data_IF_901415788495
#
_entry.id   IF_901415788495
#
_cell.length_a   1.000
_cell.length_b   1.000
_cell.length_c   1.000
_cell.angle_alpha   90.00
_cell.angle_beta   90.00
_cell.angle_gamma   90.00
#
_symmetry.space_group_name_H-M   'P 1'
#
loop_
_entity.id
_entity.type
_entity.pdbx_description
1 polymer ?
#
# COMPACT_ATOMS: atom_id res chain seq x y z
N UNK A 1 5.34 32.75 13.34
CA UNK A 1 4.71 31.35 13.59
C UNK A 1 5.14 30.18 12.80
N UNK A 2 5.40 29.04 13.06
CA UNK A 2 5.81 27.73 12.30
C UNK A 2 4.39 27.08 11.82
N UNK A 3 5.04 27.11 9.88
CA UNK A 3 3.64 27.07 9.35
C UNK A 3 3.45 25.68 9.76
N UNK A 4 2.27 24.81 9.59
CA UNK A 4 1.76 23.68 10.18
C UNK A 4 2.06 22.69 8.74
N UNK A 5 2.65 21.95 9.45
CA UNK A 5 2.91 20.64 8.51
C UNK A 5 2.74 19.55 8.39
N UNK A 6 1.15 19.48 8.54
CA UNK A 6 0.38 18.69 7.94
C UNK A 6 -0.34 18.23 6.74
N UNK A 7 -0.36 16.93 5.77
CA UNK A 7 -0.47 17.15 5.08
C UNK A 7 -2.28 16.56 4.75
N UNK A 8 -2.21 16.71 3.45
CA UNK A 8 -4.12 16.40 2.90
C UNK A 8 -3.51 15.64 1.66
N UNK A 9 -4.61 14.66 1.28
CA UNK A 9 -4.44 13.99 0.11
C UNK A 9 -3.79 14.81 -1.16
N UNK A 10 -4.69 16.01 -0.93
CA UNK A 10 -4.00 16.96 -2.21
C UNK A 10 -3.26 17.54 -2.45
N UNK A 11 -1.91 17.42 -1.01
CA UNK A 11 -0.68 17.84 -1.13
C UNK A 11 -0.05 16.56 -1.70
N UNK A 12 -0.39 15.36 -1.12
CA UNK A 12 0.00 13.84 -1.49
C UNK A 12 0.30 13.74 -3.36
N UNK A 13 -1.03 14.24 -3.59
CA UNK A 13 -1.64 13.36 -5.02
C UNK A 13 -2.34 14.72 -5.34
N UNK A 14 -2.15 15.29 -6.54
CA UNK A 14 -2.98 16.42 -7.29
C UNK A 14 -4.30 15.85 -7.63
N UNK A 15 -5.06 16.52 -8.10
CA UNK A 15 -6.43 16.37 -8.19
C UNK A 15 -6.57 15.61 -9.67
N UNK A 16 -7.08 15.23 -10.40
CA UNK A 16 -6.77 14.79 -11.68
C UNK A 16 -5.49 14.06 -12.01
N UNK A 17 -4.62 13.29 -11.25
CA UNK A 17 -3.48 12.79 -11.98
C UNK A 17 -4.20 11.35 -11.17
N UNK A 18 -3.61 9.98 -12.19
CA UNK A 18 -3.82 8.42 -11.29
C UNK A 18 -2.57 7.86 -10.42
N UNK A 19 -1.46 8.72 -10.09
CA UNK A 19 -0.78 8.29 -9.49
C UNK A 19 0.31 9.20 -9.53
N UNK A 20 1.46 9.38 -8.60
CA UNK A 20 2.95 9.92 -8.89
C UNK A 20 4.33 9.07 -8.31
N UNK A 21 5.36 9.92 -8.40
CA UNK A 21 6.69 9.25 -7.81
C UNK A 21 6.65 9.93 -6.41
N UNK A 22 6.84 8.89 -5.09
CA UNK A 22 7.30 9.21 -4.28
C UNK A 22 8.72 8.15 -4.00
N UNK A 23 9.99 9.13 -3.65
CA UNK A 23 10.85 8.48 -3.09
C UNK A 23 11.74 7.68 -4.33
N UNK A 24 11.26 8.14 -5.58
CA UNK A 24 11.92 7.37 -6.80
C UNK A 24 10.79 6.25 -7.13
N UNK A 25 9.63 6.05 -6.38
CA UNK A 25 9.04 4.61 -6.89
C UNK A 25 7.32 5.50 -7.58
N UNK A 26 7.20 5.08 -8.58
CA UNK A 26 5.91 4.93 -9.11
C UNK A 26 4.85 4.38 -8.32
N UNK A 27 3.64 5.11 -7.94
CA UNK A 27 2.37 4.56 -6.85
C UNK A 27 1.41 5.42 -7.64
N UNK A 28 0.39 4.64 -7.57
CA UNK A 28 -0.84 4.84 -8.15
C UNK A 28 -2.02 4.72 -6.65
N UNK A 29 -2.78 5.99 -7.10
CA UNK A 29 -4.06 6.62 -6.29
C UNK A 29 -4.40 4.87 -5.33
N UNK A 30 -4.99 4.01 -5.83
CA UNK A 30 -5.79 3.22 -5.83
C UNK A 30 -4.88 1.75 -4.85
N UNK A 31 -3.58 1.71 -5.31
CA UNK A 31 -2.11 1.10 -4.48
C UNK A 31 -2.59 0.84 -3.38
N UNK A 32 -2.59 1.68 -1.94
CA UNK A 32 -2.91 1.58 -0.71
C UNK A 32 -4.40 0.56 -0.37
N UNK A 33 -5.54 1.16 -1.43
CA UNK A 33 -6.83 0.64 -0.88
C UNK A 33 -6.21 -1.01 -1.58
N UNK A 34 -6.01 -1.18 -2.40
CA UNK A 34 -5.79 -2.30 -3.25
C UNK A 34 -4.93 -3.93 -2.40
N UNK A 35 -3.62 -3.01 -1.61
CA UNK A 35 -2.88 -3.58 -0.99
C UNK A 35 -3.84 -3.94 0.02
N UNK A 36 -4.33 -3.60 1.44
CA UNK A 36 -5.45 -3.57 2.49
C UNK A 36 -6.53 -4.74 1.66
N UNK A 37 -6.74 -4.48 0.57
CA UNK A 37 -8.20 -5.62 0.25
C UNK A 37 -7.39 -7.15 -0.45
N UNK A 38 -6.07 -6.95 -0.80
CA UNK A 38 -5.66 -8.32 -1.31
C UNK A 38 -5.22 -8.99 -0.08
N UNK A 39 -4.69 -7.98 1.10
CA UNK A 39 -4.14 -8.52 2.77
C UNK A 39 -5.52 -9.52 3.08
N UNK A 40 -6.69 -8.71 2.85
CA UNK A 40 -8.09 -9.43 3.27
C UNK A 40 -8.30 -10.46 2.42
N UNK A 41 -8.25 -10.98 1.21
CA UNK A 41 -7.99 -11.88 0.69
C UNK A 41 -7.22 -13.28 1.42
N UNK A 42 -6.06 -12.83 1.61
CA UNK A 42 -5.31 -14.02 1.71
C UNK A 42 -5.77 -14.67 3.29
N UNK A 43 -6.38 -13.64 4.32
CA UNK A 43 -6.77 -14.14 5.91
C UNK A 43 -8.23 -14.69 5.66
N UNK A 44 -9.11 -14.73 4.64
CA UNK A 44 -10.50 -14.92 4.56
C UNK A 44 -10.35 -16.54 4.01
N UNK A 45 -10.82 -17.35 5.03
CA UNK A 45 -11.46 -18.86 4.58
C UNK A 45 -12.13 -18.85 3.73
N UNK A 46 -13.24 -18.05 3.41
CA UNK A 46 -13.68 -18.44 1.67
C UNK A 46 -12.72 -18.23 0.08
N UNK A 47 -12.22 -16.83 0.69
CA UNK A 47 -11.16 -16.92 -0.85
C UNK A 47 -10.70 -18.41 -1.15
N UNK A 48 -10.89 -18.50 -2.49
CA UNK A 48 -10.34 -19.30 -3.60
C UNK A 48 -8.79 -19.86 -3.31
N UNK A 49 -8.36 -20.58 -4.10
CA UNK A 49 -6.68 -20.99 -4.00
C UNK A 49 -6.18 -19.58 -4.93
N UNK A 50 -6.58 -19.55 -5.78
CA UNK A 50 -6.73 -18.67 -6.97
C UNK A 50 -6.50 -17.19 -6.55
N UNK A 51 -7.54 -16.71 -6.14
CA UNK A 51 -7.65 -15.38 -5.55
C UNK A 51 -6.56 -15.14 -4.61
N UNK A 52 -6.31 -16.22 -3.50
CA UNK A 52 -5.14 -15.56 -2.27
C UNK A 52 -3.53 -15.71 -3.19
N UNK A 53 -3.20 -16.33 -4.20
CA UNK A 53 -1.90 -16.55 -5.58
C UNK A 53 -2.09 -15.01 -6.19
N UNK A 54 -2.81 -14.53 -6.33
CA UNK A 54 -3.06 -13.31 -7.19
C UNK A 54 -3.38 -12.20 -5.92
N UNK A 55 -3.40 -12.28 -4.60
CA UNK A 55 -3.53 -11.35 -4.07
C UNK A 55 -2.01 -11.32 -3.57
N UNK A 56 -1.36 -12.48 -3.07
CA UNK A 56 -0.08 -12.85 -2.47
C UNK A 56 0.74 -11.94 -3.57
N UNK A 57 0.47 -12.47 -4.91
CA UNK A 57 1.14 -11.66 -6.10
C UNK A 57 1.74 -10.43 -6.04
N UNK A 58 0.41 -10.04 -6.27
CA UNK A 58 0.21 -8.46 -5.57
C UNK A 58 0.79 -7.40 -4.67
N UNK A 59 1.15 -8.25 -3.46
CA UNK A 59 1.58 -7.48 -2.30
C UNK A 59 3.35 -8.03 -2.35
N UNK A 60 3.64 -8.53 -2.94
CA UNK A 60 5.09 -9.32 -3.00
C UNK A 60 5.81 -7.65 -3.50
N UNK A 61 4.96 -7.10 -4.43
CA UNK A 61 5.64 -5.95 -5.44
C UNK A 61 5.00 -4.73 -4.68
N UNK A 62 3.44 -4.55 -3.87
CA UNK A 62 3.01 -3.23 -3.68
C UNK A 62 3.52 -3.30 -2.14
N UNK A 63 3.90 -3.80 -1.00
CA UNK A 63 4.46 -3.73 0.18
C UNK A 63 5.68 -3.48 0.28
N UNK A 64 6.61 -3.74 -0.63
CA UNK A 64 8.27 -3.10 -0.33
C UNK A 64 7.92 -1.38 -1.37
N UNK A 65 7.37 -1.63 -2.25
CA UNK A 65 6.84 0.06 -3.01
C UNK A 65 6.19 1.12 -1.94
N UNK A 66 5.31 0.39 -1.35
CA UNK A 66 4.90 1.16 -0.39
C UNK A 66 5.87 1.74 1.20
N UNK A 67 6.56 0.44 1.44
CA UNK A 67 7.47 0.92 2.43
C UNK A 67 8.60 2.05 1.89
N UNK A 68 8.93 1.81 1.04
CA UNK A 68 10.12 2.74 0.20
C UNK A 68 8.84 4.02 -0.06
N UNK A 69 7.91 4.27 -0.55
CA UNK A 69 7.26 5.53 -1.40
C UNK A 69 6.95 5.99 0.33
N UNK A 70 6.16 5.45 1.60
CA UNK A 70 5.63 6.41 2.08
C UNK A 70 6.16 5.69 3.76
N UNK A 71 7.16 5.16 3.84
CA UNK A 71 7.57 4.20 5.46
C UNK A 71 6.57 3.47 6.09
N UNK A 72 5.78 2.97 5.20
CA UNK A 72 4.39 2.30 5.85
C UNK A 72 4.83 1.42 6.81
N UNK A 73 6.17 0.35 6.87
CA UNK A 73 6.43 -0.45 7.86
C UNK A 73 6.94 0.18 9.25
N UNK A 74 6.87 1.66 8.75
CA UNK A 74 6.95 2.40 10.36
C UNK A 74 6.85 2.71 11.07
N UNK A 75 5.38 2.68 10.62
CA UNK A 75 4.48 2.99 11.24
C UNK A 75 2.66 1.67 11.74
N UNK A 76 3.18 1.00 10.58
CA UNK A 76 2.09 -0.10 10.58
C UNK A 76 2.59 -1.87 10.21
N UNK A 77 2.20 -2.55 11.20
CA UNK A 77 2.43 -3.69 10.69
C UNK A 77 1.27 -4.49 10.50
N UNK A 78 1.54 -5.63 8.93
CA UNK A 78 0.35 -6.14 8.29
C UNK A 78 0.16 -7.44 9.60
N UNK A 79 -1.40 -7.63 9.91
CA UNK A 79 -1.65 -8.31 10.80
C UNK A 79 -1.06 -9.90 10.57
N UNK A 80 -1.20 -9.97 9.35
CA UNK A 80 -0.61 -11.22 8.46
C UNK A 80 1.00 -11.15 8.86
N UNK A 81 1.62 -12.11 9.62
CA UNK A 81 3.46 -12.00 9.95
C UNK A 81 3.49 -12.27 8.61
N UNK A 82 3.51 -13.31 7.71
CA UNK A 82 4.39 -13.40 6.26
C UNK A 82 4.46 -11.79 5.28
N UNK A 83 3.52 -11.27 5.45
CA UNK A 83 3.54 -9.84 4.71
C UNK A 83 4.48 -8.64 5.31
N UNK A 84 4.71 -8.89 7.12
CA UNK A 84 5.68 -8.20 7.51
C UNK A 84 7.22 -8.48 6.96
N UNK A 85 7.34 -9.37 6.34
CA UNK A 85 9.00 -10.23 5.72
C UNK A 85 8.70 -9.76 4.11
N UNK A 86 8.03 -9.17 3.75
CA UNK A 86 7.97 -8.74 1.95
C UNK A 86 9.04 -7.44 2.07
#
# INVERSE_FOLDING_TARGET
>A
MKESNYVTPEKMLKDGVDGDIFNGVFIRKGTIAAAIKNAQILDDPQSNKLDKEKALQYLKDAIPSLNKAFGMDKVLSWKNEQLNKL
#
